data_IF_309542757419
#
_entry.id   IF_309542757419
#
_cell.length_a   1.000
_cell.length_b   1.000
_cell.length_c   1.000
_cell.angle_alpha   90.00
_cell.angle_beta   90.00
_cell.angle_gamma   90.00
#
_symmetry.space_group_name_H-M   'P 1'
#
loop_
_entity.id
_entity.type
_entity.pdbx_description
1 polymer ?
#
# COMPACT_ATOMS: atom_id res chain seq x y z
N UNK A 1 10.53 4.70 11.35
CA UNK A 1 10.13 3.49 11.70
C UNK A 1 11.87 2.83 11.81
N UNK A 2 12.22 2.66 9.59
CA UNK A 2 13.48 2.10 9.47
C UNK A 2 15.05 2.49 10.26
N UNK A 3 14.84 4.26 10.58
CA UNK A 3 15.93 4.86 10.99
C UNK A 3 16.18 4.43 12.95
N UNK A 4 15.17 4.12 12.87
CA UNK A 4 15.14 3.50 14.80
C UNK A 4 15.52 2.50 14.92
N UNK A 5 15.14 1.35 13.70
CA UNK A 5 15.60 -0.03 13.72
C UNK A 5 17.36 0.56 13.53
N UNK A 6 17.49 0.71 12.72
CA UNK A 6 19.18 1.40 12.17
C UNK A 6 19.84 1.77 13.81
N UNK A 7 19.17 2.62 14.46
CA UNK A 7 19.87 3.21 15.54
C UNK A 7 19.80 1.86 16.71
N UNK A 8 18.65 1.59 17.16
CA UNK A 8 18.45 0.70 17.89
C UNK A 8 19.21 -1.10 17.62
N UNK A 9 19.66 -1.07 16.54
CA UNK A 9 20.33 -2.69 15.53
C UNK A 9 19.33 -3.17 15.75
N UNK A 10 17.95 -3.25 15.83
CA UNK A 10 16.34 -3.90 15.95
C UNK A 10 16.05 -4.26 14.31
N UNK A 11 15.59 -5.50 13.96
CA UNK A 11 15.07 -5.91 12.63
C UNK A 11 14.52 -4.81 12.10
N UNK A 12 14.91 -3.96 11.08
CA UNK A 12 13.59 -2.85 10.92
C UNK A 12 11.88 -3.16 10.70
N UNK A 13 11.74 -4.25 10.40
CA UNK A 13 10.47 -4.70 10.15
C UNK A 13 9.74 -4.02 11.75
N UNK A 14 10.28 -4.57 12.99
CA UNK A 14 9.52 -4.62 14.22
C UNK A 14 9.82 -3.09 14.28
N UNK A 15 10.78 -2.32 14.53
CA UNK A 15 10.63 -0.93 14.19
C UNK A 15 9.62 0.10 13.72
N UNK A 16 9.33 -0.72 12.68
CA UNK A 16 8.70 0.10 11.34
C UNK A 16 6.88 0.18 12.18
N UNK A 17 6.53 -1.07 11.98
CA UNK A 17 5.06 -1.41 12.31
C UNK A 17 4.74 -0.73 13.61
N UNK A 18 5.14 -0.15 14.56
CA UNK A 18 4.61 0.65 15.74
C UNK A 18 4.85 2.34 14.91
N UNK A 19 5.31 2.49 14.65
CA UNK A 19 5.80 3.58 14.12
C UNK A 19 4.68 4.18 12.94
N UNK A 20 4.52 3.19 12.11
CA UNK A 20 3.46 3.63 10.83
C UNK A 20 2.16 3.44 11.37
N UNK A 21 1.83 2.51 12.38
CA UNK A 21 0.32 2.46 13.20
C UNK A 21 0.31 3.63 13.87
N UNK A 22 1.56 4.43 14.50
CA UNK A 22 1.16 5.56 15.01
C UNK A 22 0.88 6.83 14.07
N UNK A 23 1.70 6.09 13.21
CA UNK A 23 1.46 7.60 11.80
C UNK A 23 -0.01 7.42 11.01
N UNK A 24 -0.54 6.11 10.82
CA UNK A 24 -1.83 5.86 10.54
C UNK A 24 -2.94 6.57 10.95
N UNK A 25 -2.46 6.12 12.51
CA UNK A 25 -3.72 6.87 13.77
C UNK A 25 -3.42 8.23 13.67
N UNK A 26 -2.25 8.97 13.41
CA UNK A 26 -2.04 10.52 13.57
C UNK A 26 -2.73 11.06 12.55
N UNK A 27 -2.61 10.28 10.90
CA UNK A 27 -2.89 11.19 9.93
C UNK A 27 -4.93 10.54 10.31
N UNK A 28 -5.58 9.70 10.70
CA UNK A 28 -7.09 10.04 11.12
C UNK A 28 -7.11 10.98 12.49
N UNK A 29 -6.23 11.19 12.82
CA UNK A 29 -6.93 12.52 13.89
C UNK A 29 -6.68 13.45 13.46
N UNK A 30 -5.61 14.05 12.92
CA UNK A 30 -5.98 14.98 11.57
C UNK A 30 -6.83 15.52 11.40
N UNK A 31 -7.61 14.12 10.45
CA UNK A 31 -8.54 14.28 9.51
C UNK A 31 -9.94 14.58 9.99
N UNK A 32 -9.91 14.30 11.72
CA UNK A 32 -11.18 13.81 12.49
C UNK A 32 -11.36 15.24 13.31
N UNK A 33 -10.02 15.36 14.17
CA UNK A 33 -10.01 17.04 14.93
C UNK A 33 -9.77 18.45 14.35
N UNK A 34 -8.70 18.31 13.36
CA UNK A 34 -8.36 19.69 12.36
C UNK A 34 -9.02 19.77 11.33
N UNK A 35 -10.31 18.77 11.00
CA UNK A 35 -10.73 18.97 9.78
C UNK A 35 -9.87 18.84 8.45
N UNK A 36 -8.79 18.81 8.38
CA UNK A 36 -7.66 18.66 7.38
C UNK A 36 -8.48 17.96 6.14
N UNK A 37 -8.06 18.05 4.97
CA UNK A 37 -8.01 17.81 3.77
C UNK A 37 -7.21 16.34 3.73
N UNK A 38 -7.76 14.82 3.79
CA UNK A 38 -6.85 14.22 3.68
C UNK A 38 -5.23 14.02 3.01
N UNK A 39 -5.00 14.67 1.91
CA UNK A 39 -3.85 14.86 1.54
C UNK A 39 -2.89 15.81 2.13
N UNK A 40 -3.42 16.72 2.88
CA UNK A 40 -2.33 17.71 3.74
C UNK A 40 -2.10 16.38 5.28
N UNK A 41 -2.87 15.91 5.47
CA UNK A 41 -2.59 15.42 6.73
C UNK A 41 -1.80 13.96 6.66
N UNK A 42 -1.56 13.55 5.59
CA UNK A 42 -0.41 12.75 4.73
C UNK A 42 0.70 13.53 4.40
N UNK A 43 0.65 14.66 4.12
CA UNK A 43 1.29 15.90 3.57
C UNK A 43 2.66 15.69 4.94
N UNK A 44 1.86 16.79 5.78
CA UNK A 44 2.34 16.83 7.42
C UNK A 44 2.86 16.13 7.96
N UNK A 45 2.25 14.95 8.23
CA UNK A 45 2.40 13.52 8.86
C UNK A 45 3.85 13.33 8.08
N UNK A 46 4.21 12.71 6.52
CA UNK A 46 5.05 12.63 5.98
C UNK A 46 6.12 13.66 6.08
N UNK A 47 5.89 14.47 5.97
CA UNK A 47 7.07 15.56 6.01
C UNK A 47 7.50 15.18 7.60
N UNK A 48 7.25 15.37 8.91
CA UNK A 48 7.68 14.87 9.77
C UNK A 48 8.42 14.08 10.87
N UNK A 49 7.67 12.65 9.66
CA UNK A 49 8.27 11.47 9.61
C UNK A 49 9.68 11.16 8.92
N UNK A 50 9.61 11.85 7.39
CA UNK A 50 11.38 12.45 6.57
C UNK A 50 11.95 12.66 7.77
N UNK A 51 11.82 14.38 8.16
CA UNK A 51 12.50 15.10 9.44
C UNK A 51 12.86 14.35 10.26
N UNK A 52 12.12 13.61 10.92
CA UNK A 52 12.39 13.10 12.17
C UNK A 52 13.42 11.53 11.95
N UNK A 53 13.10 10.84 11.03
CA UNK A 53 14.08 10.27 10.27
C UNK A 53 15.72 10.12 9.56
N UNK A 54 15.72 11.58 8.76
CA UNK A 54 16.89 12.14 8.78
C UNK A 54 17.71 11.91 10.00
N UNK A 55 17.27 12.80 11.04
CA UNK A 55 17.99 13.12 11.95
C UNK A 55 18.53 12.06 12.95
N UNK A 56 17.70 11.37 13.04
CA UNK A 56 17.98 10.22 13.71
C UNK A 56 19.06 9.12 12.80
N UNK A 57 18.72 9.18 12.21
CA UNK A 57 19.87 7.98 10.76
C UNK A 57 21.14 9.33 10.85
N UNK A 58 21.15 10.26 10.71
CA UNK A 58 22.59 11.43 10.80
C UNK A 58 23.01 10.90 11.98
N UNK A 59 22.45 10.55 13.62
CA UNK A 59 22.80 10.50 14.88
C UNK A 59 23.53 9.33 14.72
N UNK A 60 23.09 8.39 13.90
CA UNK A 60 23.32 6.72 13.82
C UNK A 60 24.56 6.65 13.06
N UNK A 61 25.46 7.59 12.47
CA UNK A 61 26.48 7.33 12.02
C UNK A 61 26.55 7.27 10.39
N UNK A 62 25.39 8.12 9.68
CA UNK A 62 25.22 7.91 8.31
C UNK A 62 24.28 7.02 7.86
N UNK A 63 24.06 7.74 6.18
CA UNK A 63 23.45 7.42 5.70
C UNK A 63 23.40 6.15 4.86
N UNK A 64 24.07 5.15 5.38
CA UNK A 64 24.73 3.17 4.91
C UNK A 64 23.02 2.36 4.27
N UNK A 65 22.12 3.56 4.15
CA UNK A 65 20.88 2.50 3.61
C UNK A 65 20.63 2.98 2.19
N UNK A 66 21.14 1.61 1.67
CA UNK A 66 20.87 1.83 -0.07
C UNK A 66 19.47 1.90 -0.27
N UNK A 67 19.31 3.35 -0.89
CA UNK A 67 18.21 4.31 -0.83
C UNK A 67 17.44 3.89 -2.43
N UNK A 68 18.35 3.25 -3.11
CA UNK A 68 18.06 2.20 -4.57
C UNK A 68 17.16 1.20 -4.60
N UNK A 69 17.98 0.46 -3.15
CA UNK A 69 17.45 -0.88 -2.57
C UNK A 69 16.30 -0.50 -1.70
N UNK A 70 15.69 0.73 -1.05
CA UNK A 70 14.51 0.75 -0.69
C UNK A 70 13.36 1.37 -1.65
N UNK A 71 14.00 2.38 -2.50
CA UNK A 71 12.98 3.20 -3.45
C UNK A 71 12.42 1.70 -4.34
N UNK A 72 13.53 1.14 -4.70
CA UNK A 72 12.82 -0.35 -6.70
C UNK A 72 12.98 -1.70 -5.34
N UNK A 73 12.96 -1.95 -4.21
CA UNK A 73 13.42 -3.06 -3.64
C UNK A 73 14.43 -4.31 -4.16
N UNK A 74 14.53 -5.35 -3.65
CA UNK A 74 15.07 -6.44 -4.55
C UNK A 74 14.33 -7.69 -4.04
N UNK A 75 13.26 -7.82 -4.95
CA UNK A 75 12.80 -9.09 -5.04
C UNK A 75 13.27 -10.38 -5.00
N UNK A 76 14.32 -10.76 -5.76
CA UNK A 76 15.78 -11.91 -5.29
C UNK A 76 16.04 -11.69 -4.39
N UNK A 77 16.12 -10.99 -3.11
CA UNK A 77 16.76 -11.02 -1.83
C UNK A 77 15.52 -11.19 -0.98
N UNK A 78 14.21 -11.53 -0.92
CA UNK A 78 13.13 -12.10 -0.67
C UNK A 78 13.45 -13.64 0.75
N UNK A 79 13.04 -12.79 2.25
CA UNK A 79 13.68 -14.35 2.66
C UNK A 79 12.16 -15.23 3.03
N UNK A 80 12.32 -16.21 3.18
CA UNK A 80 11.57 -17.23 2.87
C UNK A 80 10.85 -16.94 4.30
N UNK A 81 10.84 -16.06 5.81
CA UNK A 81 10.20 -15.45 6.45
C UNK A 81 9.06 -14.38 6.03
N UNK A 82 9.72 -13.73 4.97
CA UNK A 82 9.17 -12.57 4.60
C UNK A 82 7.50 -13.11 4.09
N UNK A 83 7.78 -14.15 3.05
CA UNK A 83 6.81 -14.49 2.46
C UNK A 83 5.98 -15.32 3.37
N UNK A 84 6.55 -15.71 4.32
CA UNK A 84 5.03 -16.65 5.48
C UNK A 84 4.57 -15.34 6.37
N UNK A 85 5.33 -14.18 6.54
CA UNK A 85 4.46 -12.99 7.09
C UNK A 85 3.94 -12.68 5.84
N UNK A 86 4.22 -11.95 5.14
CA UNK A 86 3.14 -11.74 3.82
C UNK A 86 1.99 -13.17 3.44
N UNK A 87 2.19 -13.98 3.77
CA UNK A 87 1.00 -14.70 2.75
C UNK A 87 0.01 -15.11 4.11
N UNK A 88 0.48 -15.30 5.79
CA UNK A 88 -0.57 -14.49 6.33
C UNK A 88 -1.04 -13.20 6.71
N UNK A 89 -0.42 -12.47 6.59
CA UNK A 89 -1.39 -10.66 6.25
C UNK A 89 -1.98 -10.44 5.21
N UNK A 90 -1.97 -11.80 4.16
CA UNK A 90 -2.59 -11.51 3.06
C UNK A 90 -4.23 -12.01 3.32
N UNK A 91 -3.85 -13.27 4.13
CA UNK A 91 -5.14 -13.95 4.46
C UNK A 91 -5.84 -13.15 5.94
N UNK A 92 -5.44 -12.70 6.71
CA UNK A 92 -5.84 -11.62 7.49
C UNK A 92 -6.95 -10.56 6.56
N UNK A 93 -6.12 -9.53 5.91
CA UNK A 93 -6.63 -8.63 4.90
C UNK A 93 -7.72 -9.54 4.07
N UNK A 94 -7.70 -10.89 3.37
CA UNK A 94 -8.78 -11.41 2.90
C UNK A 94 -10.25 -11.76 4.00
N UNK A 95 -9.74 -12.10 4.85
CA UNK A 95 -10.90 -12.54 6.27
C UNK A 95 -11.67 -11.44 6.76
N UNK A 96 -10.63 -10.57 6.73
CA UNK A 96 -11.34 -9.23 7.10
C UNK A 96 -12.20 -8.45 6.16
N UNK A 97 -11.71 -8.20 5.33
CA UNK A 97 -12.64 -7.91 3.71
C UNK A 97 -13.53 -8.69 3.48
N UNK A 98 -13.24 -9.63 4.06
CA UNK A 98 -14.65 -11.07 3.66
C UNK A 98 -16.32 -10.87 5.01
N UNK A 99 -15.44 -10.35 6.04
CA UNK A 99 -16.68 -10.01 6.72
C UNK A 99 -16.83 -8.98 6.95
N UNK A 100 -16.37 -8.22 7.19
CA UNK A 100 -16.94 -6.37 6.60
C UNK A 100 -17.01 -6.01 5.56
N UNK A 101 -17.36 -7.38 4.79
CA UNK A 101 -17.76 -6.48 3.36
C UNK A 101 -18.89 -5.65 2.67
N UNK A 102 -20.07 -5.72 3.49
CA UNK A 102 -21.59 -4.62 3.41
C UNK A 102 -21.20 -3.63 4.41
N UNK A 103 -20.20 -3.67 5.13
CA UNK A 103 -19.45 -2.13 5.76
C UNK A 103 -19.10 -1.47 5.10
N UNK A 104 -17.83 -1.68 4.33
CA UNK A 104 -16.65 -1.60 3.43
C UNK A 104 -17.88 -1.10 2.41
N UNK A 105 -18.72 -1.60 1.53
CA UNK A 105 -19.30 -1.14 0.49
C UNK A 105 -20.27 -0.09 1.11
N UNK A 106 -20.76 0.12 2.30
CA UNK A 106 -21.46 1.19 2.44
C UNK A 106 -20.96 2.36 2.60
N UNK A 107 -19.68 2.56 3.57
CA UNK A 107 -18.56 3.62 4.03
C UNK A 107 -18.04 4.26 2.69
N UNK A 108 -17.63 3.10 1.51
CA UNK A 108 -17.06 3.49 0.08
C UNK A 108 -18.11 3.86 -0.33
N UNK A 109 -19.59 4.18 -0.18
CA UNK A 109 -20.38 4.45 -1.78
C UNK A 109 -21.08 5.68 -0.85
N UNK A 110 -21.22 6.05 0.58
CA UNK A 110 -21.93 6.96 1.08
C UNK A 110 -21.72 6.65 2.74
N UNK A 111 -20.87 7.67 3.16
CA UNK A 111 -20.01 7.77 4.69
C UNK A 111 -21.54 8.19 5.25
N UNK A 112 -22.54 9.15 4.98
CA UNK A 112 -23.63 9.49 5.78
C UNK A 112 -24.72 8.74 5.90
N UNK A 113 -24.77 8.22 4.54
CA UNK A 113 -25.95 7.11 4.78
C UNK A 113 -25.94 5.85 5.57
N UNK A 114 -24.38 5.52 6.11
CA UNK A 114 -23.73 4.23 6.23
C UNK A 114 -23.99 4.87 8.28
N UNK A 115 -23.34 5.89 8.32
CA UNK A 115 -23.99 6.50 9.83
C UNK A 115 -25.24 6.26 10.08
N UNK A 116 -26.41 6.51 9.40
CA UNK A 116 -27.65 6.92 9.64
C UNK A 116 -27.88 5.60 10.01
N UNK A 117 -27.61 4.45 9.06
CA UNK A 117 -27.54 3.33 8.87
C UNK A 117 -27.33 2.49 10.50
N UNK A 118 -26.81 2.97 11.15
CA UNK A 118 -26.20 2.09 12.40
C UNK A 118 -24.48 1.63 12.25
N UNK A 119 -24.25 2.13 10.77
CA UNK A 119 -22.90 1.39 10.94
C UNK A 119 -21.44 2.22 11.78
N UNK A 120 -21.24 1.95 12.47
CA UNK A 120 -19.43 2.49 12.94
C UNK A 120 -19.01 2.88 11.91
N UNK A 121 -18.82 3.82 11.37
CA UNK A 121 -18.12 4.20 9.78
C UNK A 121 -16.98 4.72 10.30
N UNK A 122 -16.47 4.84 11.79
CA UNK A 122 -15.05 5.32 12.62
C UNK A 122 -14.63 4.11 12.79
N UNK A 123 -14.94 3.15 12.95
CA UNK A 123 -14.25 1.57 13.59
C UNK A 123 -14.25 1.41 11.96
N UNK A 124 -14.98 1.22 11.17
CA UNK A 124 -14.39 0.58 9.81
C UNK A 124 -13.12 1.61 9.51
N UNK A 125 -13.29 2.72 9.58
CA UNK A 125 -11.73 3.67 8.50
C UNK A 125 -11.01 3.18 9.73
N UNK A 126 -10.82 3.37 10.34
CA UNK A 126 -10.12 3.07 11.34
C UNK A 126 -9.12 1.65 11.06
N UNK A 127 -9.50 0.54 11.55
CA UNK A 127 -9.83 -0.69 10.80
C UNK A 127 -8.97 -0.79 9.46
N UNK A 128 -9.42 0.02 8.19
CA UNK A 128 -9.11 -0.20 6.91
C UNK A 128 -7.90 0.63 7.07
N UNK A 129 -7.61 1.53 7.62
CA UNK A 129 -6.52 2.45 7.42
C UNK A 129 -4.97 1.65 8.25
N UNK A 130 -5.65 1.09 9.59
CA UNK A 130 -4.60 0.41 10.28
C UNK A 130 -3.74 -1.14 9.17
N UNK A 131 -5.04 -1.71 8.92
CA UNK A 131 -4.93 -2.50 7.55
C UNK A 131 -3.56 -2.31 6.73
N UNK A 132 -4.15 -1.56 6.00
CA UNK A 132 -3.43 -0.44 4.28
C UNK A 132 -1.95 -0.54 5.00
N UNK A 133 -2.19 0.18 6.15
CA UNK A 133 -0.64 0.77 7.14
C UNK A 133 0.41 -0.49 6.97
N UNK A 134 -0.07 -1.24 7.86
CA UNK A 134 0.69 -2.64 7.91
C UNK A 134 0.92 -3.06 6.52
N UNK A 135 0.05 -3.50 5.79
CA UNK A 135 0.23 -4.04 4.07
C UNK A 135 1.50 -3.48 3.88
N UNK A 136 1.41 -1.89 3.50
CA UNK A 136 2.45 -1.12 2.73
C UNK A 136 3.47 -1.28 3.24
N UNK A 137 3.85 -1.38 5.07
CA UNK A 137 4.98 -1.44 5.31
C UNK A 137 5.79 -2.64 5.18
N UNK A 138 4.90 -3.37 5.53
CA UNK A 138 5.47 -5.02 4.98
C UNK A 138 5.46 -5.46 3.18
N UNK A 139 5.16 -4.51 2.50
CA UNK A 139 5.24 -4.88 1.01
C UNK A 139 6.19 -3.78 0.71
N UNK A 140 6.64 -2.52 1.26
CA UNK A 140 7.58 -1.90 0.87
C UNK A 140 8.96 -2.43 1.24
N UNK A 141 9.18 -3.12 1.84
CA UNK A 141 10.44 -4.19 2.55
C UNK A 141 10.74 -5.18 1.37
N UNK A 142 9.37 -5.74 0.56
CA UNK A 142 9.68 -6.67 -0.39
C UNK A 142 9.75 -6.29 -1.50
N UNK A 143 9.20 -5.04 -1.88
CA UNK A 143 9.11 -4.66 -3.30
C UNK A 143 9.56 -3.50 -3.24
N UNK A 144 9.37 -2.59 -2.48
CA UNK A 144 10.46 -1.22 -2.65
C UNK A 144 9.13 -0.19 -2.97
N UNK A 145 9.35 1.06 -2.36
CA UNK A 145 8.56 1.97 -1.87
C UNK A 145 7.54 2.43 -3.52
N UNK A 146 8.29 2.92 -4.74
CA UNK A 146 7.47 2.99 -6.06
C UNK A 146 6.64 1.77 -6.33
N UNK A 147 7.20 0.73 -6.02
CA UNK A 147 6.70 -0.27 -6.69
C UNK A 147 5.29 -0.72 -5.99
N UNK A 148 5.30 -0.25 -4.17
CA UNK A 148 3.97 -0.21 -3.87
C UNK A 148 2.90 0.77 -4.14
N UNK A 149 3.60 2.38 -4.20
CA UNK A 149 2.59 3.22 -4.96
C UNK A 149 1.91 2.95 -6.21
N UNK A 150 2.61 2.01 -7.14
CA UNK A 150 2.11 1.78 -8.30
C UNK A 150 1.09 0.81 -8.19
N UNK A 151 1.20 -0.08 -7.35
CA UNK A 151 0.59 -1.21 -7.32
C UNK A 151 -0.56 -1.23 -6.06
N UNK A 152 -0.90 -0.43 -5.41
CA UNK A 152 -2.04 0.44 -4.52
C UNK A 152 -3.16 1.03 -5.79
N UNK A 153 -2.47 2.02 -6.60
CA UNK A 153 -3.13 3.01 -7.12
C UNK A 153 -3.55 2.08 -8.91
N UNK A 154 -2.81 2.00 -9.49
CA UNK A 154 -2.83 1.58 -10.78
C UNK A 154 -4.26 0.56 -11.33
N UNK A 155 -3.68 -1.14 -10.44
CA UNK A 155 -4.57 -2.29 -10.46
C UNK A 155 -5.79 -1.81 -9.87
N UNK A 156 -6.15 -0.95 -9.32
CA UNK A 156 -7.52 -0.34 -8.69
C UNK A 156 -7.90 0.13 -9.38
N UNK A 157 -7.43 1.36 -10.19
CA UNK A 157 -8.01 2.28 -10.84
C UNK A 157 -8.14 1.44 -12.15
N UNK A 158 -7.74 0.35 -12.91
CA UNK A 158 -7.77 -0.48 -14.33
C UNK A 158 -8.81 -0.94 -13.64
N UNK A 159 -9.10 -1.40 -12.77
CA UNK A 159 -10.29 -2.97 -12.12
C UNK A 159 -11.99 -1.59 -12.33
N UNK A 160 -11.01 -0.65 -11.25
CA UNK A 160 -12.68 0.22 -11.05
C UNK A 160 -13.18 0.27 -12.81
N UNK A 161 -12.60 0.55 -13.80
CA UNK A 161 -13.15 1.20 -15.15
C UNK A 161 -13.48 -0.04 -15.61
N UNK A 162 -13.03 -1.23 -15.47
CA UNK A 162 -13.55 -2.59 -16.32
C UNK A 162 -14.95 -3.20 -15.48
N UNK A 163 -14.88 -2.96 -13.82
CA UNK A 163 -15.64 -3.47 -13.15
C UNK A 163 -17.40 -3.09 -13.19
N UNK A 164 -18.23 -4.03 -12.50
CA UNK A 164 -19.53 -3.92 -13.16
C UNK A 164 -20.01 -3.84 -11.44
N UNK A 165 -19.32 -4.28 -10.64
CA UNK A 165 -20.09 -4.67 -8.99
C UNK A 165 -18.64 -4.26 -8.51
N UNK A 166 -18.62 -3.86 -6.90
CA UNK A 166 -17.59 -4.01 -5.88
C UNK A 166 -16.42 -4.89 -5.89
N UNK A 167 -17.58 -6.13 -6.11
CA UNK A 167 -17.10 -7.25 -5.63
C UNK A 167 -16.20 -7.56 -6.98
N UNK A 168 -16.63 -7.16 -7.67
CA UNK A 168 -15.73 -7.57 -9.49
C UNK A 168 -14.53 -6.41 -9.40
N UNK A 169 -14.40 -5.47 -9.00
CA UNK A 169 -13.45 -4.89 -8.77
C UNK A 169 -12.63 -4.80 -7.78
N UNK A 170 -12.71 -5.24 -6.83
CA UNK A 170 -11.94 -6.31 -5.82
C UNK A 170 -11.23 -7.22 -6.50
N UNK A 171 -11.91 -8.05 -7.32
CA UNK A 171 -11.54 -9.68 -7.94
C UNK A 171 -10.09 -8.62 -9.06
N UNK A 172 -10.72 -8.21 -9.94
CA UNK A 172 -10.11 -7.44 -10.79
C UNK A 172 -8.52 -6.76 -11.11
N UNK A 173 -9.11 -6.20 -9.62
CA UNK A 173 -7.66 -5.69 -9.10
C UNK A 173 -6.63 -6.51 -8.43
N UNK A 174 -6.94 -7.08 -7.83
CA UNK A 174 -6.21 -8.65 -7.25
C UNK A 174 -5.31 -9.35 -8.53
N UNK A 175 -6.17 -9.66 -9.46
CA UNK A 175 -6.06 -10.07 -10.75
C UNK A 175 -5.01 -9.20 -11.29
N UNK A 176 -5.30 -8.24 -11.98
CA UNK A 176 -4.77 -7.06 -12.50
C UNK A 176 -2.89 -6.67 -12.08
N UNK A 177 -3.18 -6.65 -10.69
CA UNK A 177 -1.74 -6.69 -9.83
C UNK A 177 -0.86 -8.39 -10.06
N UNK A 178 -1.30 -9.14 -9.48
CA UNK A 178 -0.96 -10.34 -9.74
C UNK A 178 -0.10 -10.79 -11.14
N UNK A 179 -1.25 -10.72 -11.81
CA UNK A 179 -0.67 -10.47 -13.59
C UNK A 179 0.20 -9.85 -13.65
N UNK A 180 0.78 -8.32 -13.40
CA UNK A 180 1.36 -7.22 -13.91
C UNK A 180 2.66 -7.76 -13.06
N UNK A 181 2.78 -8.17 -11.80
CA UNK A 181 3.84 -8.69 -10.91
C UNK A 181 4.49 -9.87 -11.66
N UNK A 182 3.71 -10.72 -11.93
CA UNK A 182 4.41 -12.22 -12.54
C UNK A 182 4.88 -11.55 -14.03
N UNK A 183 4.17 -11.36 -14.69
CA UNK A 183 4.90 -10.89 -15.85
C UNK A 183 6.03 -9.83 -15.87
N UNK A 184 6.20 -9.07 -14.61
CA UNK A 184 7.26 -7.77 -14.89
C UNK A 184 8.40 -8.77 -13.98
N UNK A 185 8.04 -9.91 -13.55
CA UNK A 185 9.13 -10.47 -12.85
C UNK A 185 10.28 -11.47 -14.42
N UNK A 186 8.80 -11.77 -14.94
CA UNK A 186 9.35 -12.22 -15.86
C UNK A 186 10.15 -11.85 -17.25
N UNK A 187 9.55 -10.66 -17.59
CA UNK A 187 10.24 -9.48 -18.87
C UNK A 187 11.96 -9.01 -18.49
N UNK A 188 11.76 -8.33 -16.60
CA UNK A 188 12.69 -8.68 -15.87
C UNK A 188 13.84 -9.67 -15.84
N UNK A 189 13.79 -10.70 -15.69
CA UNK A 189 14.50 -11.47 -15.76
C UNK A 189 15.21 -12.02 -17.05
N UNK A 190 14.20 -11.66 -18.42
CA UNK A 190 14.55 -11.99 -19.37
C UNK A 190 15.82 -11.11 -20.33
N UNK A 191 15.18 -9.92 -19.57
CA UNK A 191 15.98 -8.52 -20.49
C UNK A 191 16.71 -7.51 -19.32
N UNK A 192 16.78 -8.19 -18.41
CA UNK A 192 18.25 -7.78 -17.05
C UNK A 192 17.55 -6.29 -16.66
N UNK A 193 16.47 -6.54 -16.42
CA UNK A 193 15.80 -5.02 -16.70
C UNK A 193 15.24 -4.60 -14.99
N UNK A 194 15.58 -3.54 -14.47
CA UNK A 194 14.83 -3.32 -13.07
C UNK A 194 13.49 -3.49 -12.82
N UNK A 195 13.11 -4.77 -12.23
CA UNK A 195 11.69 -5.45 -11.68
C UNK A 195 10.44 -4.29 -11.29
N UNK A 196 11.03 -3.64 -10.66
CA UNK A 196 9.95 -2.18 -10.51
C UNK A 196 9.50 -1.33 -10.94
N UNK A 197 10.72 -0.60 -12.18
CA UNK A 197 10.52 0.03 -13.42
C UNK A 197 9.81 -1.14 -14.17
N UNK A 198 9.70 -2.24 -14.82
CA UNK A 198 9.29 -2.93 -15.11
C UNK A 198 7.64 -3.37 -15.10
N UNK A 199 7.24 -4.10 -13.68
CA UNK A 199 6.16 -3.82 -13.38
C UNK A 199 5.16 -2.67 -13.50
N UNK A 200 5.77 -1.43 -12.87
CA UNK A 200 5.10 -0.44 -13.11
C UNK A 200 4.65 0.16 -14.65
N UNK A 201 5.57 0.15 -15.14
CA UNK A 201 5.44 -0.03 -16.94
C UNK A 201 3.96 -1.24 -17.36
N UNK A 202 4.28 -2.39 -17.09
CA UNK A 202 3.18 -3.33 -17.17
C UNK A 202 1.66 -2.67 -16.72
N UNK A 203 1.68 -1.93 -15.51
CA UNK A 203 0.62 -1.47 -14.79
C UNK A 203 -0.36 -0.81 -15.39
N UNK A 204 0.58 0.35 -16.13
CA UNK A 204 0.51 1.39 -17.33
C UNK A 204 -0.50 0.77 -18.29
N UNK A 205 0.77 -0.34 -18.82
CA UNK A 205 -0.22 -0.90 -20.35
C UNK A 205 -1.69 -1.54 -19.87
N UNK A 206 -1.38 -2.02 -19.04
CA UNK A 206 -2.66 -2.69 -18.37
C UNK A 206 -4.06 -1.55 -18.34
N UNK A 207 -3.55 -0.53 -17.93
CA UNK A 207 -4.70 0.59 -17.48
C UNK A 207 -5.23 0.97 -18.76
N UNK A 208 -4.28 1.81 -20.26
CA UNK A 208 -4.07 1.92 -21.15
C UNK A 208 -5.29 1.04 -21.52
N UNK A 209 -5.38 0.22 -21.69
CA UNK A 209 -5.43 -1.00 -22.58
C UNK A 209 -6.97 -1.29 -21.90
N UNK A 210 -7.34 -1.54 -20.82
CA UNK A 210 -8.62 -1.00 -20.56
C UNK A 210 -9.71 0.19 -20.24
N UNK A 211 -8.52 0.93 -20.28
CA UNK A 211 -9.27 2.39 -21.14
C UNK A 211 -10.03 2.42 -22.23
N UNK A 212 -9.11 1.90 -23.39
CA UNK A 212 -9.50 1.75 -24.38
C UNK A 212 -10.71 1.16 -25.01
N UNK A 213 -10.87 -0.09 -24.45
CA UNK A 213 -11.52 -1.37 -24.47
C UNK A 213 -12.95 -0.64 -23.67
N UNK A 214 -13.15 0.35 -23.15
CA UNK A 214 -13.91 0.67 -22.18
C UNK A 214 -15.01 2.21 -23.48
N UNK A 215 -13.48 2.55 -23.59
CA UNK A 215 -14.03 3.36 -25.11
C UNK A 215 -14.70 3.27 -26.44
N UNK A 216 -14.51 1.73 -26.78
CA UNK A 216 -14.44 1.26 -27.95
C UNK A 216 -16.22 0.89 -27.78
N UNK A 217 -16.46 0.21 -26.56
CA UNK A 217 -17.64 0.19 -25.99
C UNK A 217 -18.62 0.91 -25.48
N UNK A 218 -18.91 2.17 -25.25
CA UNK A 218 -19.26 3.53 -24.70
C UNK A 218 -19.27 4.24 -26.19
#
# INVERSE_FOLDING_TARGET
GVALGLLFKVYPIYASIPVVLLGGYGILKLMERARLYGDAAIGIISAAGIAVGVLIASIAGGFNVDLFSYLFGNILAVSREEVVLSAVMSLVVLVIIGLFYHELISVTFDEDLAKVSGIKTKAVNTLLVMLTAVTVVLAMRLVGVMLVSALLILPAVSAFQAARSFKSAIFLSSAFGVLSVLAGIFISFSWNLPAGATIVLLNIVILAVVFLFKKLRG
#
